data_IF_010665647312
#
_entry.id   IF_010665647312
#
_cell.length_a   1.000
_cell.length_b   1.000
_cell.length_c   1.000
_cell.angle_alpha   90.00
_cell.angle_beta   90.00
_cell.angle_gamma   90.00
#
_symmetry.space_group_name_H-M   'P 1'
#
loop_
_entity.id
_entity.type
_entity.pdbx_description
1 polymer ?
#
# COMPACT_ATOMS: atom_id res chain seq x y z
N UNK A 1 -27.85 -6.43 -23.99
CA UNK A 1 -27.43 -7.23 -23.83
C UNK A 1 -25.95 -6.61 -22.63
N UNK A 2 -25.77 -8.08 -22.20
CA UNK A 2 -24.40 -7.45 -21.19
C UNK A 2 -22.98 -7.72 -22.59
N UNK A 3 -21.94 -7.48 -21.93
CA UNK A 3 -20.61 -8.53 -22.15
C UNK A 3 -20.70 -9.37 -22.79
N UNK A 4 -20.20 -9.82 -23.88
CA UNK A 4 -19.67 -11.20 -24.24
C UNK A 4 -18.73 -12.16 -23.03
N UNK A 5 -18.33 -11.26 -21.99
CA UNK A 5 -17.89 -12.39 -21.07
C UNK A 5 -18.44 -12.38 -19.65
N UNK A 6 -18.83 -10.96 -19.22
CA UNK A 6 -19.31 -10.60 -17.99
C UNK A 6 -21.04 -10.77 -17.79
N UNK A 7 -21.22 -11.51 -16.85
CA UNK A 7 -22.68 -11.41 -16.44
C UNK A 7 -23.36 -10.29 -15.72
N UNK A 8 -24.14 -9.88 -15.05
CA UNK A 8 -24.62 -8.49 -14.53
C UNK A 8 -24.15 -8.81 -12.91
N UNK A 9 -23.80 -9.76 -12.37
CA UNK A 9 -23.20 -9.64 -11.25
C UNK A 9 -21.82 -9.75 -11.33
N UNK A 10 -20.89 -9.65 -12.70
CA UNK A 10 -19.82 -9.60 -12.56
C UNK A 10 -19.60 -8.02 -12.96
N UNK A 11 -20.43 -7.71 -13.85
CA UNK A 11 -21.31 -6.17 -13.59
C UNK A 11 -21.03 -5.55 -12.55
N UNK A 12 -22.34 -6.08 -11.47
CA UNK A 12 -22.18 -5.30 -10.30
C UNK A 12 -20.98 -4.96 -9.56
N UNK A 13 -20.05 -6.56 -9.51
CA UNK A 13 -19.03 -6.62 -8.20
C UNK A 13 -17.70 -5.83 -8.73
N UNK A 14 -17.95 -5.50 -10.10
CA UNK A 14 -16.64 -4.45 -10.39
C UNK A 14 -17.10 -3.30 -10.22
N UNK A 15 -18.46 -2.51 -10.69
CA UNK A 15 -18.38 -1.35 -10.21
C UNK A 15 -18.99 -1.17 -8.87
N UNK A 16 -18.96 -2.04 -7.97
CA UNK A 16 -19.41 -1.65 -6.32
C UNK A 16 -17.56 -1.73 -6.05
N UNK A 17 -16.45 -2.09 -6.50
CA UNK A 17 -15.34 -2.44 -6.26
C UNK A 17 -15.26 -0.80 -6.66
N UNK A 18 -15.32 -0.29 -8.25
CA UNK A 18 -14.44 0.71 -8.44
C UNK A 18 -15.40 1.89 -7.82
N UNK A 19 -16.25 1.73 -7.36
CA UNK A 19 -16.82 2.82 -5.96
C UNK A 19 -16.47 2.61 -5.14
N UNK A 20 -15.71 1.86 -4.14
CA UNK A 20 -15.16 1.90 -2.95
C UNK A 20 -13.79 2.40 -3.13
N UNK A 21 -12.91 1.33 -4.30
CA UNK A 21 -11.14 2.15 -4.35
C UNK A 21 -11.65 3.43 -4.90
N UNK A 22 -12.30 4.54 -5.80
CA UNK A 22 -11.63 5.31 -6.33
C UNK A 22 -13.38 6.47 -6.05
N UNK A 23 -14.22 6.61 -5.53
CA UNK A 23 -15.09 6.90 -5.23
C UNK A 23 -15.79 7.25 -6.70
N UNK A 24 -16.14 6.48 -7.63
CA UNK A 24 -16.83 6.85 -8.68
C UNK A 24 -16.56 5.15 -9.52
N UNK A 25 -17.21 5.16 -10.57
CA UNK A 25 -17.81 4.32 -11.71
C UNK A 25 -18.12 4.55 -12.55
N UNK A 26 -17.69 4.00 -13.86
CA UNK A 26 -17.88 3.99 -14.96
C UNK A 26 -18.92 3.01 -16.20
N UNK A 27 -19.64 2.85 -16.57
CA UNK A 27 -20.43 2.19 -17.51
C UNK A 27 -20.67 2.73 -18.94
N UNK A 28 -20.03 1.62 -19.82
CA UNK A 28 -20.65 2.42 -21.56
C UNK A 28 -21.70 1.45 -21.58
N UNK A 29 -22.49 2.31 -22.30
CA UNK A 29 -23.59 1.95 -22.95
C UNK A 29 -23.96 2.18 -24.27
N UNK A 30 -24.22 0.97 -24.69
CA UNK A 30 -24.22 1.12 -26.11
C UNK A 30 -25.70 0.86 -26.80
N UNK A 31 -25.94 2.17 -27.75
CA UNK A 31 -26.96 2.41 -28.06
C UNK A 31 -27.69 1.21 -29.24
N UNK A 32 -28.90 0.28 -29.61
CA UNK A 32 -29.25 -0.35 -31.04
C UNK A 32 -29.65 0.69 -31.67
N UNK A 33 -29.90 0.01 -32.99
CA UNK A 33 -30.24 0.93 -34.13
C UNK A 33 -31.56 1.78 -33.74
N UNK A 34 -32.40 0.83 -32.65
CA UNK A 34 -33.82 0.96 -32.37
C UNK A 34 -34.23 2.52 -31.21
N UNK A 35 -33.11 2.43 -30.50
CA UNK A 35 -32.70 2.97 -29.37
C UNK A 35 -33.10 2.55 -28.38
N UNK A 36 -32.83 1.36 -28.28
CA UNK A 36 -32.81 0.45 -26.88
C UNK A 36 -31.70 -0.34 -26.77
N UNK A 37 -31.28 -0.35 -25.36
CA UNK A 37 -30.17 -0.54 -24.85
C UNK A 37 -29.74 -2.18 -25.32
N UNK A 38 -28.89 -1.82 -26.59
CA UNK A 38 -27.47 -3.25 -26.95
C UNK A 38 -27.08 -3.64 -26.35
N UNK A 39 -26.16 -3.03 -25.54
CA UNK A 39 -24.70 -3.56 -24.72
C UNK A 39 -24.58 -2.83 -23.19
N UNK A 40 -24.23 -3.48 -22.39
CA UNK A 40 -23.73 -2.47 -21.31
C UNK A 40 -22.48 -2.97 -20.80
N UNK A 41 -20.96 -2.40 -20.30
CA UNK A 41 -19.98 -2.83 -20.53
C UNK A 41 -19.07 -1.88 -19.05
N UNK A 42 -18.73 -2.46 -18.21
CA UNK A 42 -17.78 -1.93 -17.53
C UNK A 42 -16.70 -1.81 -18.29
N UNK A 43 -16.53 -0.02 -17.63
CA UNK A 43 -14.70 0.31 -18.28
C UNK A 43 -14.25 0.69 -16.38
N UNK A 44 -12.89 0.10 -16.44
CA UNK A 44 -11.71 0.53 -15.27
C UNK A 44 -11.46 1.42 -14.99
N UNK A 45 -12.09 2.50 -13.97
CA UNK A 45 -12.42 3.71 -13.57
C UNK A 45 -10.47 4.82 -14.00
N UNK A 46 -9.67 3.74 -13.68
CA UNK A 46 -8.02 4.46 -13.53
C UNK A 46 -8.15 4.12 -15.12
N UNK A 47 -8.31 4.13 -15.91
CA UNK A 47 -8.57 3.99 -17.61
C UNK A 47 -9.04 5.55 -18.18
N UNK A 48 -10.08 5.94 -17.43
CA UNK A 48 -11.07 7.17 -18.06
C UNK A 48 -10.12 8.64 -17.91
N UNK A 49 -10.45 9.53 -19.05
CA UNK A 49 -10.12 10.91 -19.08
C UNK A 49 -10.67 11.61 -19.42
N UNK A 50 -11.25 12.58 -18.40
CA UNK A 50 -12.48 13.54 -18.44
C UNK A 50 -11.90 14.67 -19.33
N UNK A 51 -12.72 15.57 -20.47
CA UNK A 51 -12.55 16.56 -20.62
C UNK A 51 -12.73 17.55 -19.77
N UNK A 52 -12.78 18.85 -19.66
CA UNK A 52 -12.80 19.87 -19.04
C UNK A 52 -14.70 20.07 -18.67
N UNK A 53 -15.42 19.69 -19.80
CA UNK A 53 -16.80 20.18 -19.58
C UNK A 53 -17.65 18.44 -18.90
N UNK A 54 -16.91 17.75 -18.96
CA UNK A 54 -17.30 16.25 -18.79
C UNK A 54 -18.29 15.81 -19.86
N UNK A 55 -18.12 16.27 -20.96
CA UNK A 55 -18.93 16.02 -22.11
C UNK A 55 -18.04 14.81 -23.13
N UNK A 56 -16.94 14.84 -22.82
CA UNK A 56 -15.96 13.80 -24.16
C UNK A 56 -15.20 13.06 -22.64
N UNK A 57 -15.32 11.43 -22.53
CA UNK A 57 -14.59 11.00 -22.17
C UNK A 57 -13.40 10.17 -23.09
N UNK A 58 -12.23 9.94 -22.69
CA UNK A 58 -10.93 9.62 -23.19
C UNK A 58 -10.63 8.03 -22.45
N UNK A 59 -11.22 6.78 -22.98
CA UNK A 59 -9.89 5.61 -22.45
C UNK A 59 -9.28 4.74 -23.49
N UNK A 60 -8.63 4.14 -23.12
CA UNK A 60 -7.06 4.18 -23.23
C UNK A 60 -6.74 2.78 -22.72
N UNK A 61 -5.98 2.24 -23.45
CA UNK A 61 -5.84 0.83 -22.59
C UNK A 61 -3.91 0.97 -22.63
N UNK A 62 -3.40 1.98 -22.51
CA UNK A 62 -1.86 2.05 -22.02
C UNK A 62 -1.41 2.03 -20.44
N UNK A 63 -2.64 1.92 -19.49
CA UNK A 63 -2.25 1.23 -18.42
C UNK A 63 -1.94 -0.39 -18.18
N UNK A 64 -0.58 -0.81 -19.10
CA UNK A 64 -0.31 -2.15 -18.74
C UNK A 64 1.32 -1.51 -18.10
N UNK A 65 1.84 -2.29 -17.07
CA UNK A 65 3.00 -1.71 -16.70
C UNK A 65 4.28 -1.57 -17.44
N UNK A 66 4.14 -2.36 -18.83
CA UNK A 66 5.84 -1.67 -19.44
C UNK A 66 6.09 -0.47 -20.17
N UNK A 67 4.79 0.88 -20.12
CA UNK A 67 4.84 1.49 -20.71
C UNK A 67 4.66 3.34 -20.05
N UNK A 68 5.42 2.84 -19.37
CA UNK A 68 5.80 4.83 -18.19
C UNK A 68 6.41 5.63 -18.93
N UNK A 69 7.16 5.11 -20.12
CA UNK A 69 7.91 6.31 -21.00
C UNK A 69 7.83 7.06 -22.47
N UNK A 70 6.49 6.28 -22.63
CA UNK A 70 5.69 7.10 -24.13
C UNK A 70 4.73 8.02 -24.64
N UNK A 71 4.93 9.55 -25.04
CA UNK A 71 3.52 9.89 -25.46
C UNK A 71 2.79 9.16 -26.03
N UNK A 72 1.24 9.24 -25.19
CA UNK A 72 0.24 8.19 -26.29
C UNK A 72 0.41 8.52 -28.03
N UNK A 73 0.44 7.38 -28.33
CA UNK A 73 -0.06 7.52 -29.96
C UNK A 73 -1.13 8.15 -30.28
N UNK A 74 -1.63 8.86 -30.98
CA UNK A 74 -3.05 9.72 -30.99
C UNK A 74 -3.81 8.43 -31.34
N UNK A 75 -4.05 7.46 -32.27
CA UNK A 75 -4.68 6.64 -32.60
C UNK A 75 -4.91 5.38 -31.21
N UNK A 76 -4.27 5.42 -30.41
CA UNK A 76 -4.59 4.48 -28.95
C UNK A 76 -5.93 4.54 -27.89
N UNK A 77 -6.67 6.14 -28.62
CA UNK A 77 -7.33 6.52 -27.73
C UNK A 77 -8.66 7.03 -28.07
N UNK A 78 -9.69 5.81 -27.42
CA UNK A 78 -11.37 5.52 -27.93
C UNK A 78 -11.84 7.14 -27.19
N UNK A 79 -12.59 8.06 -27.85
CA UNK A 79 -13.10 8.98 -27.47
C UNK A 79 -14.82 8.47 -27.17
N UNK A 80 -15.51 8.31 -25.98
CA UNK A 80 -16.46 7.94 -25.52
C UNK A 80 -17.11 9.26 -25.30
N UNK A 81 -18.47 9.53 -25.74
CA UNK A 81 -19.48 10.92 -25.01
C UNK A 81 -19.86 10.40 -24.35
N UNK A 82 -20.52 11.46 -23.38
CA UNK A 82 -21.30 11.53 -22.20
C UNK A 82 -22.63 10.71 -22.54
N UNK A 83 -22.99 9.90 -21.49
CA UNK A 83 -24.25 9.68 -21.22
C UNK A 83 -25.41 10.72 -21.72
N UNK A 84 -26.62 10.57 -22.41
CA UNK A 84 -27.21 11.02 -23.08
C UNK A 84 -28.47 9.87 -22.97
N UNK A 85 -29.56 10.01 -22.36
CA UNK A 85 -31.04 9.36 -22.66
C UNK A 85 -31.88 10.26 -23.73
N UNK A 86 -31.69 11.59 -24.20
CA UNK A 86 -32.51 12.15 -25.58
C UNK A 86 -31.42 11.57 -26.40
N UNK A 87 -30.73 11.71 -26.99
CA UNK A 87 -29.68 11.48 -27.73
C UNK A 87 -29.18 9.51 -27.77
N UNK A 88 -30.17 8.69 -28.44
CA UNK A 88 -29.69 7.01 -27.77
C UNK A 88 -28.80 6.90 -29.34
N UNK A 89 -27.81 7.46 -29.03
CA UNK A 89 -26.94 6.80 -30.51
C UNK A 89 -25.48 6.34 -30.30
N UNK A 90 -24.99 5.24 -30.91
CA UNK A 90 -23.77 4.52 -30.43
C UNK A 90 -23.51 4.43 -29.13
N UNK A 91 -21.88 4.52 -28.77
CA UNK A 91 -21.77 4.31 -27.33
C UNK A 91 -21.34 5.30 -26.72
N UNK A 92 -22.22 5.56 -25.38
CA UNK A 92 -21.50 6.63 -24.35
C UNK A 92 -21.28 6.03 -23.54
N UNK A 93 -20.72 6.83 -22.32
CA UNK A 93 -20.15 6.71 -21.32
C UNK A 93 -20.61 7.19 -20.25
N UNK A 94 -22.05 6.54 -19.12
CA UNK A 94 -22.03 7.33 -18.32
C UNK A 94 -20.80 6.92 -17.01
N UNK A 95 -20.91 8.31 -16.59
CA UNK A 95 -19.58 8.52 -15.29
C UNK A 95 -19.97 9.14 -14.12
N UNK A 96 -20.07 7.90 -13.12
CA UNK A 96 -20.80 8.55 -11.85
C UNK A 96 -19.70 8.75 -10.58
N UNK A 97 -19.94 9.69 -10.03
CA UNK A 97 -19.13 10.14 -8.83
C UNK A 97 -19.80 10.67 -7.81
N UNK A 98 -19.22 10.31 -6.54
CA UNK A 98 -19.55 10.55 -5.38
C UNK A 98 -19.41 12.08 -5.15
N UNK A 99 -20.24 13.17 -5.40
CA UNK A 99 -20.11 14.62 -4.85
C UNK A 99 -18.62 14.78 -3.21
N UNK A 100 -17.97 15.40 -3.37
CA UNK A 100 -17.05 16.14 -2.83
C UNK A 100 -16.59 17.23 -3.16
N UNK A 101 -16.96 18.43 -1.84
CA UNK A 101 -16.70 19.53 -2.24
C UNK A 101 -14.72 20.14 -2.67
N UNK A 102 -14.96 20.78 -3.53
CA UNK A 102 -13.66 21.46 -4.45
C UNK A 102 -13.60 20.59 -5.19
N UNK A 103 -14.02 19.13 -5.59
CA UNK A 103 -13.74 18.05 -6.35
C UNK A 103 -14.11 18.37 -7.67
N UNK A 104 -13.45 18.62 -9.04
CA UNK A 104 -14.75 19.17 -10.30
C UNK A 104 -14.73 17.92 -11.28
N UNK A 105 -13.39 16.56 -11.55
CA UNK A 105 -13.76 15.78 -12.47
C UNK A 105 -13.46 14.68 -11.76
N UNK A 106 -12.51 14.24 -11.10
CA UNK A 106 -12.05 13.23 -10.31
C UNK A 106 -12.32 12.93 -9.19
N UNK A 107 -12.83 11.97 -8.55
CA UNK A 107 -13.28 11.79 -7.43
C UNK A 107 -12.06 11.25 -6.47
N UNK A 108 -12.08 11.92 -5.10
CA UNK A 108 -11.07 11.12 -4.01
C UNK A 108 -11.73 10.13 -3.37
N UNK A 109 -10.61 9.31 -3.09
CA UNK A 109 -10.93 8.00 -2.70
C UNK A 109 -10.95 8.38 -1.16
N UNK A 110 -11.86 7.45 -0.11
CA UNK A 110 -12.52 7.68 1.17
C UNK A 110 -10.91 7.23 2.02
N UNK A 111 -10.38 6.33 1.78
CA UNK A 111 -8.99 5.28 2.40
C UNK A 111 -8.15 6.70 2.56
N UNK A 112 -8.16 7.73 1.80
CA UNK A 112 -7.00 8.81 1.78
C UNK A 112 -6.66 9.45 2.84
N UNK A 113 -7.56 9.44 3.69
CA UNK A 113 -7.14 10.28 5.22
C UNK A 113 -7.31 9.06 6.68
N UNK A 114 -7.28 7.65 5.77
CA UNK A 114 -6.52 6.15 6.57
C UNK A 114 -5.20 5.99 5.86
N UNK A 115 -4.67 6.47 5.19
CA UNK A 115 -3.29 6.25 4.72
C UNK A 115 -1.98 6.14 5.52
N UNK A 116 -2.30 7.00 6.56
CA UNK A 116 -1.11 7.07 8.16
C UNK A 116 -1.54 5.81 8.68
N UNK A 117 -2.98 5.46 9.28
CA UNK A 117 -3.10 4.63 9.88
C UNK A 117 -3.07 3.22 9.16
N UNK A 118 -3.41 2.69 7.71
CA UNK A 118 -3.09 1.87 7.39
C UNK A 118 -1.45 1.38 7.29
N UNK A 119 -0.47 2.88 7.29
CA UNK A 119 0.59 2.57 6.87
C UNK A 119 1.40 2.66 8.68
N UNK A 120 0.80 3.29 9.33
CA UNK A 120 1.32 2.54 10.78
C UNK A 120 0.94 1.29 10.95
N UNK A 121 -0.22 0.58 10.91
CA UNK A 121 -0.68 -0.89 10.42
C UNK A 121 0.47 -1.98 9.93
N UNK A 122 0.93 -1.52 9.14
CA UNK A 122 2.00 -2.27 7.87
C UNK A 122 3.31 -2.01 8.80
N UNK A 123 3.50 -0.83 9.62
CA UNK A 123 4.84 -1.08 10.33
C UNK A 123 4.69 -1.77 11.38
N UNK A 124 3.85 -1.31 12.20
CA UNK A 124 3.69 -2.53 13.12
C UNK A 124 3.60 -4.40 12.50
N UNK A 125 3.07 -4.60 12.12
CA UNK A 125 2.84 -6.16 11.36
C UNK A 125 5.13 -6.11 10.68
N UNK A 126 5.24 -5.56 10.42
CA UNK A 126 6.80 -5.34 10.20
C UNK A 126 8.17 -5.52 11.26
N UNK A 127 7.36 -4.78 12.05
CA UNK A 127 8.14 -4.70 13.52
C UNK A 127 8.41 -6.25 14.28
N UNK A 128 6.53 -6.42 14.34
CA UNK A 128 6.35 -7.94 14.75
C UNK A 128 7.25 -8.84 13.82
N UNK A 129 7.00 -9.29 12.53
CA UNK A 129 7.55 -9.70 11.46
C UNK A 129 9.51 -9.82 11.97
N UNK A 130 10.10 -8.18 11.69
CA UNK A 130 11.53 -8.02 12.20
C UNK A 130 11.80 -8.93 13.69
N UNK A 131 11.08 -8.46 14.67
CA UNK A 131 11.09 -9.55 15.66
C UNK A 131 10.99 -10.92 15.72
N UNK A 132 10.10 -11.66 14.82
CA UNK A 132 9.73 -13.52 15.32
C UNK A 132 11.20 -13.92 14.07
N UNK A 133 11.55 -13.02 13.39
CA UNK A 133 12.73 -13.09 12.71
C UNK A 133 14.15 -12.77 13.39
N UNK A 134 13.97 -12.27 14.27
CA UNK A 134 15.09 -11.87 15.46
C UNK A 134 15.04 -12.63 16.67
N UNK A 135 14.09 -13.77 16.56
CA UNK A 135 13.84 -14.84 17.79
C UNK A 135 13.39 -13.86 19.42
N UNK A 136 13.07 -12.44 18.86
CA UNK A 136 12.86 -11.83 19.85
C UNK A 136 14.29 -11.14 20.59
N UNK A 137 15.11 -11.47 20.28
CA UNK A 137 16.54 -11.52 20.65
C UNK A 137 16.84 -9.46 20.78
N UNK A 138 16.15 -9.14 21.81
CA UNK A 138 17.14 -7.40 21.64
C UNK A 138 18.30 -7.66 21.69
N UNK A 139 19.27 -6.81 21.00
CA UNK A 139 20.37 -7.30 21.23
C UNK A 139 21.33 -6.76 22.88
N UNK A 140 21.89 -7.05 22.91
CA UNK A 140 23.04 -6.95 24.29
C UNK A 140 23.82 -5.96 24.22
N UNK A 141 24.14 -5.04 24.94
CA UNK A 141 25.34 -4.25 25.30
C UNK A 141 26.18 -5.07 26.18
N UNK A 142 27.27 -5.04 25.70
CA UNK A 142 28.22 -6.04 26.27
C UNK A 142 29.50 -4.85 26.59
N UNK A 143 29.57 -4.21 27.96
CA UNK A 143 30.61 -3.80 28.57
C UNK A 143 31.62 -4.30 29.15
N UNK A 144 32.70 -4.24 28.75
CA UNK A 144 34.18 -4.35 28.84
C UNK A 144 35.05 -3.13 30.13
N UNK A 145 34.97 -3.67 31.50
CA UNK A 145 35.16 -2.11 32.39
C UNK A 145 36.91 -2.07 32.57
N UNK A 146 37.89 -3.12 31.95
CA UNK A 146 38.96 -3.58 31.55
C UNK A 146 40.19 -2.21 31.36
N UNK A 147 39.70 -1.26 30.62
CA UNK A 147 40.44 -0.32 29.98
C UNK A 147 40.15 -0.67 28.33
N UNK A 148 40.07 0.63 27.81
CA UNK A 148 40.32 0.48 26.30
C UNK A 148 41.30 -0.56 25.87
N UNK A 149 41.27 -2.10 25.07
CA UNK A 149 42.07 -2.65 24.76
C UNK A 149 42.77 -1.70 23.27
N UNK A 150 43.68 -2.22 22.37
CA UNK A 150 44.24 -1.94 21.23
C UNK A 150 43.38 -2.24 19.88
N UNK A 151 42.98 -1.44 19.19
CA UNK A 151 42.04 -1.63 18.08
C UNK A 151 41.97 -3.34 17.33
N UNK A 152 43.27 -3.74 17.34
CA UNK A 152 43.62 -5.18 16.81
C UNK A 152 43.07 -6.06 17.56
N UNK A 153 42.73 -5.52 18.99
CA UNK A 153 42.25 -6.65 20.24
C UNK A 153 41.00 -6.31 20.13
N UNK A 154 40.33 -5.49 20.21
CA UNK A 154 39.14 -4.83 20.21
C UNK A 154 38.34 -5.53 19.26
N UNK A 155 38.93 -5.99 17.74
CA UNK A 155 38.44 -6.27 16.77
C UNK A 155 38.40 -8.11 16.49
N UNK A 156 39.40 -8.61 17.27
CA UNK A 156 39.16 -10.30 18.22
C UNK A 156 38.23 -10.41 19.01
N UNK A 157 37.81 -9.67 20.02
CA UNK A 157 36.87 -9.46 20.86
C UNK A 157 35.60 -9.45 20.02
N UNK A 158 35.48 -8.78 19.59
CA UNK A 158 34.42 -8.39 18.56
C UNK A 158 33.95 -9.71 17.71
N UNK A 159 34.96 -10.60 17.22
CA UNK A 159 34.75 -11.70 15.91
C UNK A 159 34.49 -12.91 16.93
N UNK A 160 35.34 -12.78 18.72
CA UNK A 160 35.11 -13.77 19.30
C UNK A 160 33.40 -14.00 19.81
N UNK A 161 33.26 -12.99 20.17
CA UNK A 161 31.71 -12.27 20.71
C UNK A 161 30.36 -12.90 19.17
N UNK A 162 30.67 -12.13 18.14
CA UNK A 162 30.11 -12.70 16.69
C UNK A 162 29.86 -13.96 16.55
N UNK A 163 31.06 -15.00 16.68
CA UNK A 163 31.87 -16.47 16.56
C UNK A 163 30.26 -17.35 18.10
N UNK A 164 30.48 -16.95 18.99
CA UNK A 164 30.11 -17.49 20.24
C UNK A 164 28.58 -17.31 20.12
N UNK A 165 27.86 -16.51 19.79
CA UNK A 165 26.13 -15.66 19.29
C UNK A 165 25.97 -15.61 18.04
N UNK A 166 26.51 -16.37 16.81
CA UNK A 166 25.72 -16.21 15.37
C UNK A 166 26.11 -17.91 15.36
N UNK A 167 24.73 -18.58 16.14
CA UNK A 167 24.35 -19.78 16.06
C UNK A 167 23.43 -19.31 14.91
N UNK A 168 23.31 -20.90 13.96
CA UNK A 168 22.89 -20.57 12.81
C UNK A 168 21.58 -20.18 12.45
N UNK A 169 21.24 -19.32 13.25
CA UNK A 169 19.71 -18.19 13.05
C UNK A 169 19.50 -17.49 13.60
N UNK A 170 19.99 -16.48 13.09
CA UNK A 170 20.08 -15.03 13.37
C UNK A 170 20.68 -14.31 14.79
N UNK A 171 22.41 -14.48 14.22
CA UNK A 171 23.45 -13.67 15.59
C UNK A 171 22.74 -12.57 15.85
N UNK A 172 22.06 -12.49 17.55
CA UNK A 172 21.81 -11.02 17.88
C UNK A 172 23.07 -9.77 17.42
N UNK A 173 22.45 -8.47 17.63
CA UNK A 173 22.89 -7.41 17.53
C UNK A 173 23.48 -7.18 18.85
N UNK A 174 24.90 -7.11 19.15
CA UNK A 174 25.08 -7.33 20.44
C UNK A 174 26.32 -6.05 20.12
N UNK A 175 26.09 -4.80 20.93
CA UNK A 175 26.59 -3.83 21.02
C UNK A 175 28.01 -3.96 22.53
N UNK A 176 29.28 -3.75 21.47
CA UNK A 176 30.56 -3.76 22.55
C UNK A 176 30.75 -2.62 22.84
N UNK A 177 31.20 -2.08 24.38
CA UNK A 177 31.60 -0.88 25.00
C UNK A 177 32.33 -1.33 25.87
N UNK A 178 33.36 -0.55 25.81
CA UNK A 178 35.03 -0.39 26.18
C UNK A 178 35.28 0.69 27.73
N UNK A 179 35.49 0.63 28.76
CA UNK A 179 35.39 1.71 29.59
C UNK A 179 36.63 1.30 30.24
N UNK A 180 37.24 2.00 31.14
CA UNK A 180 38.53 1.86 32.16
C UNK A 180 38.18 2.04 33.57
N UNK A 181 37.63 1.22 34.26
CA UNK A 181 37.04 1.52 35.25
C UNK A 181 37.32 0.00 36.08
N UNK A 182 38.82 -0.39 36.04
CA UNK A 182 39.46 -1.88 36.09
C UNK A 182 38.49 -2.40 37.40
N UNK A 183 37.55 -2.05 38.03
CA UNK A 183 37.31 -2.60 39.16
C UNK A 183 36.21 -3.08 39.60
N UNK A 184 35.47 -3.04 38.05
CA UNK A 184 33.50 -3.55 37.44
C UNK A 184 34.10 -4.97 37.16
N UNK A 185 33.41 -5.77 37.12
CA UNK A 185 33.17 -7.23 36.35
C UNK A 185 32.37 -6.14 34.71
N UNK A 186 32.68 -7.13 33.95
CA UNK A 186 31.80 -6.86 32.22
C UNK A 186 30.16 -6.96 32.64
N UNK A 187 29.72 -5.92 32.39
CA UNK A 187 28.05 -6.14 32.60
C UNK A 187 27.34 -6.33 31.04
N UNK A 188 26.56 -7.23 31.25
CA UNK A 188 25.66 -7.65 30.13
C UNK A 188 24.29 -6.83 30.72
N UNK A 189 23.99 -6.23 29.49
CA UNK A 189 22.47 -5.50 29.58
C UNK A 189 21.89 -5.59 28.52
N UNK A 190 20.32 -6.02 28.65
CA UNK A 190 19.39 -6.55 27.66
C UNK A 190 19.19 -5.16 27.05
N UNK A 191 19.14 -4.66 25.78
CA UNK A 191 18.72 -4.02 25.13
C UNK A 191 17.25 -4.30 24.50
N UNK A 192 16.35 -5.21 25.09
CA UNK A 192 15.08 -5.57 25.22
C UNK A 192 14.11 -4.48 25.66
N UNK A 193 13.32 -3.64 24.57
CA UNK A 193 12.09 -3.09 25.53
C UNK A 193 11.39 -3.93 26.41
N UNK A 194 11.24 -3.47 27.61
CA UNK A 194 11.16 -4.09 29.42
C UNK A 194 9.63 -4.34 28.87
N UNK A 195 8.61 -3.55 27.84
CA UNK A 195 7.59 -3.89 28.05
C UNK A 195 7.08 -3.56 26.55
N UNK A 196 7.68 -4.80 25.80
CA UNK A 196 6.83 -4.81 24.37
C UNK A 196 5.46 -5.33 24.43
N UNK A 197 4.75 -6.42 25.55
CA UNK A 197 3.40 -6.54 26.06
C UNK A 197 3.06 -5.67 26.19
N UNK A 198 2.69 -4.18 26.77
CA UNK A 198 2.09 -3.26 26.60
C UNK A 198 2.16 -2.79 25.71
N UNK A 199 3.43 -2.92 25.06
CA UNK A 199 2.91 -1.98 23.48
C UNK A 199 2.02 -2.78 22.46
N UNK A 200 2.21 -3.83 22.38
CA UNK A 200 0.95 -5.21 21.77
C UNK A 200 -0.28 -4.42 21.98
N UNK A 201 -0.49 -4.69 23.50
CA UNK A 201 -2.12 -4.10 23.56
C UNK A 201 -2.09 -3.05 23.46
N UNK A 202 -2.00 -1.69 23.28
CA UNK A 202 -2.41 -0.31 22.79
C UNK A 202 -2.62 -0.48 21.10
N UNK A 203 -1.66 -1.50 20.94
CA UNK A 203 -1.53 -1.42 19.23
C UNK A 203 -3.12 -2.08 18.24
N UNK A 204 -3.19 -3.14 19.49
CA UNK A 204 -4.28 -3.69 19.18
C UNK A 204 -6.06 -3.28 19.48
N UNK A 205 -5.62 -2.28 20.37
CA UNK A 205 -6.87 -0.87 20.55
C UNK A 205 -7.07 -0.17 19.59
N UNK A 206 -5.65 0.05 18.90
CA UNK A 206 -6.04 1.13 18.38
C UNK A 206 -6.66 0.75 16.64
N UNK A 207 -6.29 -0.38 15.96
CA UNK A 207 -6.60 -1.68 15.21
C UNK A 207 -8.24 -1.84 15.29
N UNK A 208 -8.95 -1.79 16.47
CA UNK A 208 -10.22 -1.73 16.55
C UNK A 208 -11.25 -0.28 15.98
N UNK A 209 -10.71 0.69 15.95
CA UNK A 209 -10.74 2.02 15.65
C UNK A 209 -11.05 2.35 14.29
N UNK A 210 -10.30 1.17 13.28
CA UNK A 210 -9.98 1.59 11.95
C UNK A 210 -11.17 0.88 10.89
N UNK A 211 -11.98 0.42 11.63
CA UNK A 211 -13.00 -0.91 11.48
C UNK A 211 -14.70 -0.03 11.73
N UNK A 212 -14.58 0.88 12.55
CA UNK A 212 -16.04 1.57 13.11
C UNK A 212 -15.80 3.04 11.78
#
# INVERSE_FOLDING_TARGET
GLSEHDDLNDITEKLVLDLEIFNGFAVAVTWSKMGTIAKMEHIPFEKIRVDKDDKMFQVADWYNDDMVQLFPKIGDVEKIPAFDTENRIGKQLFYYRVYAAGVKHYPLPEYIGGNAWIEADVQVANFHNNNLRNNFWGGYLINFNNGIPTPEEQGDIERQIKRKFSGTDNAGRFVVTFNDDATKAPTLEPLTPSDMDKQFEILNKIQGNVCE
#
